data_IF_948512801314
#
_entry.id   IF_948512801314
#
_cell.length_a   1.000
_cell.length_b   1.000
_cell.length_c   1.000
_cell.angle_alpha   90.00
_cell.angle_beta   90.00
_cell.angle_gamma   90.00
#
_symmetry.space_group_name_H-M   'P 1'
#
loop_
_entity.id
_entity.type
_entity.pdbx_description
1 polymer ?
#
# COMPACT_ATOMS: atom_id res chain seq x y z
N UNK A 1 11.26 22.33 -23.65
CA UNK A 1 10.90 22.16 -22.46
C UNK A 1 9.95 20.98 -22.97
N UNK A 2 9.74 19.80 -22.17
CA UNK A 2 9.21 18.88 -22.43
C UNK A 2 7.52 19.71 -21.29
N UNK A 3 6.67 19.50 -22.16
CA UNK A 3 5.16 19.94 -20.97
C UNK A 3 4.91 18.54 -21.25
N UNK A 4 4.60 18.32 -19.38
CA UNK A 4 4.17 16.93 -19.00
C UNK A 4 2.44 17.14 -19.10
N UNK A 5 2.02 16.39 -20.48
CA UNK A 5 0.53 16.79 -20.91
C UNK A 5 -0.83 16.59 -19.74
N UNK A 6 -1.76 17.15 -19.73
CA UNK A 6 -2.85 17.38 -19.18
C UNK A 6 -3.00 15.78 -18.81
N UNK A 7 -3.31 15.26 -19.77
CA UNK A 7 -3.78 13.69 -19.76
C UNK A 7 -2.28 12.88 -18.86
N UNK A 8 -1.64 13.20 -18.65
CA UNK A 8 -0.38 12.32 -17.75
C UNK A 8 -0.58 12.93 -16.39
N UNK A 9 -0.28 14.23 -16.40
CA UNK A 9 -0.85 14.87 -14.77
C UNK A 9 -2.11 14.42 -14.09
N UNK A 10 -2.90 14.50 -15.02
CA UNK A 10 -4.48 13.88 -14.77
C UNK A 10 -4.36 12.05 -14.08
N UNK A 11 -3.41 11.53 -14.85
CA UNK A 11 -3.29 10.29 -14.27
C UNK A 11 -2.63 10.00 -13.26
N UNK A 12 -1.20 10.63 -13.37
CA UNK A 12 -0.58 10.62 -12.17
C UNK A 12 -1.54 11.43 -10.98
N UNK A 13 -2.24 12.31 -10.79
CA UNK A 13 -2.90 12.65 -9.74
C UNK A 13 -4.08 11.79 -9.04
N UNK A 14 -4.37 11.30 -10.31
CA UNK A 14 -5.70 10.18 -9.70
C UNK A 14 -4.81 9.03 -8.75
N UNK A 15 -3.51 8.40 -9.62
CA UNK A 15 -2.71 7.14 -9.19
C UNK A 15 -2.63 7.90 -7.41
N UNK A 16 -1.55 9.19 -7.04
CA UNK A 16 -1.42 9.46 -5.90
C UNK A 16 -2.84 9.66 -4.88
N UNK A 17 -3.96 9.90 -5.52
CA UNK A 17 -5.16 9.98 -4.86
C UNK A 17 -5.66 8.72 -3.99
N UNK A 18 -5.03 7.91 -4.87
CA UNK A 18 -5.84 6.44 -5.05
C UNK A 18 -5.00 5.46 -4.00
N UNK A 19 -3.28 5.68 -4.42
CA UNK A 19 -2.75 5.57 -2.97
C UNK A 19 -2.97 5.65 -1.06
N UNK A 20 -3.48 7.19 -1.75
CA UNK A 20 -3.44 7.67 -0.01
C UNK A 20 -5.19 7.46 0.49
N UNK A 21 -5.96 7.46 -0.12
CA UNK A 21 -7.30 7.07 -0.39
C UNK A 21 -7.61 5.50 0.23
N UNK A 22 -6.83 4.62 -0.35
CA UNK A 22 -7.24 2.86 -0.13
C UNK A 22 -6.60 3.34 1.82
N UNK A 23 -5.61 3.73 1.65
CA UNK A 23 -4.99 3.66 3.26
C UNK A 23 -6.17 4.07 4.25
N UNK A 24 -6.82 5.60 3.53
CA UNK A 24 -7.43 6.36 4.61
C UNK A 24 -8.87 5.27 5.27
N UNK A 25 -9.12 4.55 3.80
CA UNK A 25 -10.26 4.05 4.20
C UNK A 25 -10.46 2.93 5.20
N UNK A 26 -9.42 2.31 5.24
CA UNK A 26 -9.67 1.03 6.52
C UNK A 26 -8.63 1.51 7.50
N UNK A 27 -7.46 2.33 7.35
CA UNK A 27 -6.62 2.47 8.51
C UNK A 27 -7.25 2.95 10.03
N UNK A 28 -7.89 4.09 9.48
CA UNK A 28 -9.17 4.51 10.67
C UNK A 28 -10.26 4.07 11.46
N UNK A 29 -10.74 2.94 10.33
CA UNK A 29 -12.00 2.31 11.03
C UNK A 29 -11.72 0.96 11.57
N UNK A 30 -10.14 0.22 11.33
CA UNK A 30 -9.85 -0.95 11.29
C UNK A 30 -9.68 -1.30 13.03
N UNK A 31 -9.44 -0.61 14.19
CA UNK A 31 -9.24 -0.54 15.90
C UNK A 31 -11.05 -0.99 15.97
N UNK A 32 -11.92 0.05 15.54
CA UNK A 32 -13.33 0.33 15.84
C UNK A 32 -13.89 -1.35 15.11
N UNK A 33 -13.67 -1.54 14.16
CA UNK A 33 -13.81 -2.91 13.35
C UNK A 33 -13.40 -3.97 14.46
N UNK A 34 -11.94 -4.09 14.70
CA UNK A 34 -11.95 -5.56 15.51
C UNK A 34 -12.05 -5.49 16.60
N UNK A 35 -12.18 -4.09 17.31
CA UNK A 35 -13.16 -4.37 18.80
C UNK A 35 -14.22 -4.53 18.78
N UNK A 36 -15.63 -4.20 17.68
CA UNK A 36 -16.75 -5.09 17.52
C UNK A 36 -16.95 -6.45 17.32
N UNK A 37 -15.96 -6.90 16.91
CA UNK A 37 -15.86 -8.17 16.33
C UNK A 37 -14.88 -9.34 17.73
N UNK A 38 -14.68 -8.53 18.93
CA UNK A 38 -14.12 -9.31 19.46
C UNK A 38 -12.25 -9.51 19.60
N UNK A 39 -11.92 -8.86 18.91
CA UNK A 39 -10.54 -9.13 18.22
C UNK A 39 -10.11 -7.74 18.63
N UNK A 40 -10.03 -7.24 19.92
CA UNK A 40 -9.20 -6.25 20.57
C UNK A 40 -7.35 -6.40 20.49
N UNK A 41 -7.74 -7.79 21.08
CA UNK A 41 -6.07 -8.32 21.44
C UNK A 41 -5.12 -7.90 19.86
N UNK A 42 -5.35 -8.08 18.95
CA UNK A 42 -4.86 -8.17 17.72
C UNK A 42 -4.32 -6.51 16.91
N UNK A 43 -5.66 -5.67 17.51
CA UNK A 43 -5.08 -4.12 17.04
C UNK A 43 -4.24 -3.52 17.08
N UNK A 44 -3.19 -3.92 18.39
CA UNK A 44 -1.70 -3.42 18.40
C UNK A 44 -1.35 -3.95 17.57
N UNK A 45 -1.01 -5.34 17.11
CA UNK A 45 -0.30 -6.00 16.41
C UNK A 45 -0.69 -6.15 15.07
N UNK A 46 -1.88 -6.04 14.56
CA UNK A 46 -2.30 -5.35 13.48
C UNK A 46 -1.59 -3.51 12.86
N UNK A 47 -1.78 -2.85 13.28
CA UNK A 47 -0.94 -1.72 13.69
C UNK A 47 0.42 -1.59 13.31
N UNK A 48 1.35 -3.01 14.47
CA UNK A 48 2.37 -2.64 14.51
C UNK A 48 3.26 -3.43 13.08
N UNK A 49 2.37 -4.36 12.40
CA UNK A 49 2.46 -4.56 10.49
C UNK A 49 3.42 -3.59 10.16
N UNK A 50 2.52 -2.20 10.10
CA UNK A 50 3.01 -1.01 9.22
C UNK A 50 4.30 -0.68 9.46
N UNK A 51 5.14 -0.80 10.95
CA UNK A 51 6.47 -0.70 10.70
C UNK A 51 7.37 -1.30 10.44
N UNK A 52 7.59 -2.63 10.56
CA UNK A 52 7.86 -3.94 10.22
C UNK A 52 7.80 -3.65 8.80
N UNK A 53 6.75 -3.58 8.08
CA UNK A 53 6.50 -3.54 6.55
C UNK A 53 7.53 -2.19 6.15
N UNK A 54 7.76 -1.13 6.66
CA UNK A 54 8.18 0.23 6.40
C UNK A 54 9.52 0.05 6.42
N UNK A 55 10.16 -0.67 7.26
CA UNK A 55 11.45 -1.02 7.32
C UNK A 55 12.17 -2.05 5.81
N UNK A 56 11.48 -2.86 5.38
CA UNK A 56 11.93 -3.74 4.41
C UNK A 56 11.39 -3.27 3.18
N UNK A 57 10.70 -2.22 3.24
CA UNK A 57 9.96 -1.35 1.99
C UNK A 57 11.17 -0.83 1.16
N UNK A 58 12.36 -0.07 1.27
CA UNK A 58 13.29 0.16 1.25
C UNK A 58 14.05 -1.17 0.49
N UNK A 59 14.52 -2.14 1.27
CA UNK A 59 15.20 -3.36 0.76
C UNK A 59 14.68 -3.92 -0.16
N UNK A 60 13.37 -4.12 -0.55
CA UNK A 60 12.31 -4.42 -1.83
C UNK A 60 12.60 -3.66 -2.92
N UNK A 61 12.37 -2.28 -3.02
CA UNK A 61 13.03 -1.19 -3.30
C UNK A 61 14.15 -1.12 -4.14
N UNK A 62 15.26 -1.66 -3.83
CA UNK A 62 16.57 -1.37 -3.55
C UNK A 62 16.69 -2.92 -4.50
N UNK A 63 16.57 -3.89 -4.06
CA UNK A 63 16.73 -4.97 -4.48
C UNK A 63 15.62 -5.68 -6.28
N UNK A 64 14.46 -5.13 -6.42
CA UNK A 64 13.66 -5.59 -7.28
C UNK A 64 13.47 -4.52 -7.98
N UNK A 65 13.00 -3.44 -7.45
CA UNK A 65 12.05 -2.61 -8.26
C UNK A 65 12.97 -1.07 -9.22
N UNK A 66 14.39 -1.31 -8.75
CA UNK A 66 15.15 -0.17 -9.43
C UNK A 66 16.07 -1.15 -10.93
N UNK A 67 16.24 -2.22 -10.86
CA UNK A 67 16.86 -2.57 -11.31
C UNK A 67 16.50 -4.46 -12.17
N UNK A 68 14.99 -4.37 -12.02
CA UNK A 68 14.44 -5.60 -12.54
C UNK A 68 13.52 -5.86 -13.71
N UNK A 69 12.29 -4.65 -13.29
CA UNK A 69 10.87 -4.66 -13.65
C UNK A 69 10.74 -3.06 -13.78
N UNK A 70 10.20 -2.57 -14.60
CA UNK A 70 9.26 -1.08 -14.59
C UNK A 70 8.33 -0.93 -13.26
N UNK A 71 8.96 0.37 -12.87
CA UNK A 71 7.62 0.45 -11.62
C UNK A 71 6.40 0.58 -11.61
N UNK A 72 6.23 0.72 -12.70
CA UNK A 72 4.58 0.84 -12.90
C UNK A 72 3.88 -0.32 -13.01
N UNK A 73 4.60 -1.22 -13.08
CA UNK A 73 4.32 -2.92 -13.55
C UNK A 73 4.45 -3.23 -12.31
N UNK A 74 5.21 -3.16 -10.89
CA UNK A 74 5.94 -3.93 -10.18
C UNK A 74 4.53 -3.06 -8.90
N UNK A 75 4.56 -2.13 -9.09
CA UNK A 75 3.07 -1.18 -8.24
C UNK A 75 2.06 -1.83 -8.77
N UNK A 76 1.57 -2.22 -9.74
CA UNK A 76 0.39 -2.53 -10.13
C UNK A 76 0.25 -3.69 -9.83
N UNK A 77 0.96 -5.02 -9.30
CA UNK A 77 1.55 -6.26 -9.09
C UNK A 77 1.01 -6.07 -7.64
N UNK A 78 1.81 -5.24 -6.85
CA UNK A 78 1.50 -5.12 -4.96
C UNK A 78 0.00 -4.84 -5.01
N UNK A 79 0.03 -3.98 -5.53
CA UNK A 79 -1.53 -3.36 -5.28
C UNK A 79 -2.73 -4.86 -5.33
N UNK A 80 -2.49 -5.39 -6.79
CA UNK A 80 -3.45 -6.72 -6.62
C UNK A 80 -3.50 -7.62 -5.68
N UNK A 81 -2.07 -7.91 -5.04
CA UNK A 81 -1.80 -9.02 -3.85
C UNK A 81 -2.22 -8.43 -2.72
N UNK A 82 -1.68 -6.71 -2.32
CA UNK A 82 -1.88 -6.66 -1.31
C UNK A 82 -3.75 -6.30 -1.32
N UNK A 83 -4.39 -5.80 -2.09
CA UNK A 83 -5.53 -5.92 -2.36
C UNK A 83 -6.26 -6.83 -2.29
N UNK A 84 -6.25 -7.96 -2.71
CA UNK A 84 -6.70 -9.86 -2.77
C UNK A 84 -6.64 -9.82 -0.97
N UNK A 85 -5.57 -9.59 -0.15
CA UNK A 85 -4.97 -9.84 0.87
C UNK A 85 -6.25 -9.09 1.48
N UNK A 86 -6.85 -7.82 1.86
CA UNK A 86 -7.45 -6.88 2.16
C UNK A 86 -8.76 -7.27 1.70
N UNK A 87 -9.34 -8.03 0.88
CA UNK A 87 -10.36 -8.15 0.70
C UNK A 87 -10.42 -9.82 1.10
N UNK A 88 -9.76 -10.38 1.55
CA UNK A 88 -9.49 -11.72 2.40
C UNK A 88 -10.06 -11.30 3.87
N UNK A 89 -9.60 -10.15 4.40
CA UNK A 89 -9.84 -9.64 6.05
C UNK A 89 -11.24 -9.63 6.60
N UNK A 90 -12.19 -9.73 6.14
CA UNK A 90 -13.47 -9.85 6.42
C UNK A 90 -14.03 -10.91 6.40
N UNK A 91 -13.71 -12.05 5.87
CA UNK A 91 -14.15 -13.24 5.84
C UNK A 91 -13.55 -13.94 7.03
N UNK A 92 -12.33 -13.74 7.34
CA UNK A 92 -11.83 -14.03 8.57
C UNK A 92 -11.82 -13.40 9.92
N UNK A 93 -12.31 -12.42 9.66
CA UNK A 93 -12.64 -11.26 10.80
C UNK A 93 -14.30 -11.76 11.56
N UNK A 94 -14.92 -12.35 10.59
CA UNK A 94 -16.39 -13.04 10.83
C UNK A 94 -16.27 -14.73 11.91
N UNK A 95 -14.78 -15.11 10.80
CA UNK A 95 -14.68 -16.31 11.96
C UNK A 95 -13.45 -16.70 12.81
N UNK A 96 -13.46 -15.14 13.58
CA UNK A 96 -12.34 -15.39 14.80
C UNK A 96 -11.27 -15.62 14.74
N UNK A 97 -10.35 -15.79 13.31
CA UNK A 97 -9.00 -16.14 13.03
C UNK A 97 -8.17 -14.75 13.45
N UNK A 98 -7.86 -14.45 14.24
CA UNK A 98 -6.94 -13.60 14.70
C UNK A 98 -5.66 -13.88 13.68
N UNK A 99 -5.04 -14.77 13.89
CA UNK A 99 -4.09 -15.43 13.60
C UNK A 99 -3.59 -14.70 12.16
N UNK A 100 -4.69 -15.39 10.97
CA UNK A 100 -4.87 -15.16 9.83
C UNK A 100 -5.20 -13.39 9.62
N UNK A 101 -6.07 -12.73 10.16
CA UNK A 101 -6.40 -11.44 10.05
C UNK A 101 -5.16 -10.71 10.25
N UNK A 102 -4.28 -10.69 11.39
CA UNK A 102 -2.88 -10.27 11.32
C UNK A 102 -1.77 -10.31 10.18
N UNK A 103 -1.73 -11.64 10.19
CA UNK A 103 -1.26 -12.08 8.65
C UNK A 103 -1.40 -11.46 7.23
N UNK A 104 -2.74 -11.34 6.99
CA UNK A 104 -3.28 -10.53 5.87
C UNK A 104 -2.92 -9.35 5.95
N UNK A 105 -2.92 -8.58 7.27
CA UNK A 105 -2.97 -6.93 7.56
C UNK A 105 -1.55 -7.20 7.02
N UNK A 106 -0.33 -7.73 7.33
CA UNK A 106 1.18 -7.68 7.20
C UNK A 106 1.13 -7.66 5.65
N UNK A 107 0.77 -9.13 5.06
CA UNK A 107 1.13 -9.08 3.69
C UNK A 107 0.20 -7.70 2.67
N UNK A 108 -0.62 -7.49 3.38
CA UNK A 108 -1.19 -5.74 2.76
C UNK A 108 0.00 -5.08 2.48
N UNK A 109 0.29 -4.56 4.31
CA UNK A 109 1.06 -3.25 4.19
C UNK A 109 3.03 -4.01 3.31
N UNK A 110 3.12 -5.08 3.43
CA UNK A 110 4.48 -5.36 2.94
C UNK A 110 4.07 -5.02 1.45
N UNK A 111 2.92 -5.26 1.12
CA UNK A 111 2.84 -4.57 -0.43
C UNK A 111 2.84 -3.25 -0.28
N UNK A 112 1.81 -2.81 0.47
CA UNK A 112 1.77 -1.09 0.41
C UNK A 112 2.84 -0.37 0.45
N UNK A 113 3.75 -0.55 1.70
CA UNK A 113 4.82 -0.03 1.81
C UNK A 113 5.96 0.70 0.73
N UNK A 114 5.95 -0.30 0.23
CA UNK A 114 6.78 -0.28 -1.24
C UNK A 114 6.37 0.55 -2.08
N UNK A 115 4.97 0.97 -2.43
CA UNK A 115 4.25 1.82 -3.15
C UNK A 115 4.36 3.05 -3.20
N UNK A 116 4.34 3.83 -1.53
CA UNK A 116 4.78 5.09 -1.58
C UNK A 116 5.95 5.57 -2.08
N UNK A 117 7.28 4.72 -2.29
CA UNK A 117 8.45 5.30 -2.78
C UNK A 117 8.20 4.84 -4.02
N UNK A 118 7.86 4.30 -4.48
CA UNK A 118 7.47 3.74 -6.29
C UNK A 118 7.23 4.66 -6.66
N UNK A 119 5.65 5.04 -6.36
CA UNK A 119 4.40 5.91 -6.88
C UNK A 119 4.96 7.45 -6.61
N UNK A 120 5.85 7.61 -5.90
CA UNK A 120 6.51 8.91 -5.98
C UNK A 120 8.06 9.07 -6.72
N UNK A 121 8.40 7.91 -7.29
CA UNK A 121 9.36 8.11 -8.29
C UNK A 121 8.77 7.83 -9.71
N UNK A 122 8.01 7.20 -9.80
CA UNK A 122 7.16 7.05 -11.12
C UNK A 122 6.61 8.95 -11.46
N UNK A 123 6.18 9.69 -10.15
CA UNK A 123 5.61 10.80 -10.39
C UNK A 123 6.90 11.84 -10.84
N UNK A 124 8.24 11.57 -10.09
CA UNK A 124 9.42 12.47 -10.46
C UNK A 124 9.29 12.34 -12.01
N UNK A 125 9.91 10.70 -11.99
CA UNK A 125 10.52 10.50 -13.62
C UNK A 125 9.65 10.62 -14.97
N UNK A 126 8.05 11.32 -14.60
CA UNK A 126 7.63 11.46 -15.65
C UNK A 126 6.73 12.57 -15.71
N UNK A 127 7.49 14.02 -14.54
CA UNK A 127 7.09 15.12 -14.91
C UNK A 127 8.49 16.26 -14.79
N UNK A 128 8.19 17.07 -15.70
CA UNK A 128 9.58 18.04 -16.90
C UNK A 128 10.22 18.88 -15.68
N UNK A 129 9.70 19.27 -14.65
CA UNK A 129 10.09 20.27 -13.97
C UNK A 129 10.41 19.54 -12.52
N UNK A 130 11.87 18.72 -12.53
CA UNK A 130 11.45 18.51 -11.22
C UNK A 130 11.93 19.34 -10.12
N UNK A 131 12.30 20.54 -10.64
CA UNK A 131 13.05 21.40 -9.61
C UNK A 131 12.73 22.70 -8.98
N UNK A 132 10.46 22.66 -9.10
CA UNK A 132 10.06 24.04 -8.92
C UNK A 132 9.38 23.36 -7.78
#
# INVERSE_FOLDING_TARGET
MSHTSPSLKFRLSVMMFLQFFVWGSWFVTLGACLDAHGLASIIGGSYGAAPIAAILAPLFLGLVADRLFPSEKVMGALFLIGGAALLAVPGFITKGDAGIVKNLFLLHLLCFMPTLGLGNSIAFSNISDQSK
#
